data_IF_697763036131
#
_entry.id   IF_697763036131
#
_cell.length_a   1.000
_cell.length_b   1.000
_cell.length_c   1.000
_cell.angle_alpha   90.00
_cell.angle_beta   90.00
_cell.angle_gamma   90.00
#
_symmetry.space_group_name_H-M   'P 1'
#
loop_
_entity.id
_entity.type
_entity.pdbx_description
1 polymer ?
#
# COMPACT_ATOMS: atom_id res chain seq x y z
N UNK A 1 22.73 3.31 13.01
CA UNK A 1 21.73 3.63 12.30
C UNK A 1 22.06 4.98 11.62
N UNK A 2 22.59 4.59 9.91
CA UNK A 2 23.21 5.67 9.07
C UNK A 2 21.78 6.04 8.59
N UNK A 3 21.55 7.13 7.86
CA UNK A 3 20.89 8.20 7.33
C UNK A 3 19.41 8.18 7.53
N UNK A 4 19.12 7.91 9.06
CA UNK A 4 18.00 8.00 9.94
C UNK A 4 16.99 7.04 8.70
N UNK A 5 17.69 5.98 8.37
CA UNK A 5 16.66 4.82 8.15
C UNK A 5 16.20 3.68 9.11
N UNK A 6 16.46 3.73 10.36
CA UNK A 6 16.28 2.71 11.55
C UNK A 6 15.14 3.35 12.01
N UNK A 7 15.23 4.35 11.90
CA UNK A 7 13.43 5.63 12.32
C UNK A 7 12.36 5.46 11.02
N UNK A 8 12.92 5.56 10.24
CA UNK A 8 11.50 5.12 9.20
C UNK A 8 11.40 3.86 9.02
N UNK A 9 12.17 3.02 9.27
CA UNK A 9 11.95 1.40 9.25
C UNK A 9 11.11 1.22 10.74
N UNK A 10 11.18 1.92 11.81
CA UNK A 10 10.63 1.80 12.69
C UNK A 10 9.27 2.10 12.82
N UNK A 11 9.14 3.00 11.76
CA UNK A 11 7.02 4.00 11.87
C UNK A 11 6.86 2.96 10.83
N UNK A 12 7.49 2.34 10.40
CA UNK A 12 6.78 0.87 8.71
C UNK A 12 6.27 -0.25 9.73
N UNK A 13 7.17 -0.81 11.19
CA UNK A 13 7.07 -2.19 11.71
C UNK A 13 6.25 -1.67 12.78
N UNK A 14 5.74 -0.35 13.07
CA UNK A 14 4.69 -0.02 13.87
C UNK A 14 3.06 -0.05 12.96
N UNK A 15 3.37 0.46 12.25
CA UNK A 15 2.19 0.32 11.16
C UNK A 15 1.65 -0.87 10.77
N UNK A 16 2.73 -1.74 10.13
CA UNK A 16 2.39 -3.30 9.93
C UNK A 16 2.06 -3.72 11.00
N UNK A 17 2.67 -3.77 11.87
CA UNK A 17 2.11 -4.26 13.67
C UNK A 17 1.30 -3.65 14.03
N UNK A 18 1.00 -2.88 14.68
CA UNK A 18 -0.38 -2.01 14.89
C UNK A 18 -1.52 -2.38 14.36
N UNK A 19 -2.20 -2.60 13.86
CA UNK A 19 -3.15 -3.03 13.09
C UNK A 19 -3.56 -4.35 13.53
N UNK A 20 -2.40 -5.07 13.11
CA UNK A 20 -2.64 -6.74 13.52
C UNK A 20 -3.08 -6.64 15.14
N UNK A 21 -2.48 -5.77 15.68
CA UNK A 21 -2.33 -5.71 16.99
C UNK A 21 -3.93 -5.84 17.92
N UNK A 22 -4.34 -4.40 17.05
CA UNK A 22 -5.81 -3.88 17.16
C UNK A 22 -6.85 -5.07 16.58
N UNK A 23 -6.62 -5.61 15.22
CA UNK A 23 -7.56 -6.27 14.88
C UNK A 23 -7.57 -7.54 15.58
N UNK A 24 -6.65 -8.69 16.01
CA UNK A 24 -6.79 -9.83 17.23
C UNK A 24 -7.19 -9.40 18.41
N UNK A 25 -6.10 -7.70 19.40
CA UNK A 25 -7.08 -7.96 20.40
C UNK A 25 -8.81 -7.42 20.58
N UNK A 26 -9.41 -7.10 19.29
CA UNK A 26 -10.34 -6.83 19.46
C UNK A 26 -11.42 -8.12 18.93
N UNK A 27 -10.69 -9.04 18.84
CA UNK A 27 -11.37 -10.49 18.42
C UNK A 27 -11.81 -10.58 17.02
N UNK A 28 -11.11 -9.50 15.86
CA UNK A 28 -11.56 -9.62 14.42
C UNK A 28 -11.00 -10.41 14.00
N UNK A 29 -9.13 -10.81 14.57
CA UNK A 29 -8.75 -11.28 13.70
C UNK A 29 -7.82 -12.82 14.89
N UNK A 30 -7.93 -14.29 14.04
CA UNK A 30 -7.09 -15.26 15.47
C UNK A 30 -5.30 -14.66 15.30
N UNK A 31 -5.21 -15.01 16.31
CA UNK A 31 -3.42 -15.01 16.90
C UNK A 31 -2.42 -14.94 15.72
N UNK A 32 -3.03 -16.07 14.43
CA UNK A 32 -2.22 -16.13 13.47
C UNK A 32 -1.94 -15.26 12.41
N UNK A 33 -2.62 -14.00 12.79
CA UNK A 33 -2.33 -13.07 11.81
C UNK A 33 -0.91 -12.49 11.96
N UNK A 34 -0.59 -12.17 13.31
CA UNK A 34 0.64 -11.79 14.11
C UNK A 34 1.76 -12.59 13.79
N UNK A 35 1.96 -13.79 12.67
CA UNK A 35 2.62 -14.51 12.02
C UNK A 35 3.10 -13.52 11.12
N UNK A 36 2.34 -13.05 10.01
CA UNK A 36 2.97 -12.32 9.07
C UNK A 36 3.42 -10.97 9.50
N UNK A 37 3.71 -10.67 10.23
CA UNK A 37 4.64 -9.41 10.94
C UNK A 37 5.58 -9.83 10.52
N UNK A 38 6.57 -10.88 11.02
CA UNK A 38 7.68 -11.43 10.78
C UNK A 38 7.92 -11.60 9.00
N UNK A 39 6.96 -12.34 8.36
CA UNK A 39 7.28 -13.00 7.08
C UNK A 39 7.56 -11.29 6.14
N UNK A 40 6.28 -10.81 6.32
CA UNK A 40 6.47 -9.39 5.81
C UNK A 40 7.56 -8.25 6.00
N UNK A 41 8.27 -7.96 7.27
CA UNK A 41 9.33 -6.92 7.84
C UNK A 41 10.59 -6.99 7.67
N UNK A 42 10.95 -8.92 7.91
CA UNK A 42 12.34 -9.33 8.08
C UNK A 42 12.96 -9.17 6.70
N UNK A 43 12.34 -9.52 5.73
CA UNK A 43 12.88 -9.38 4.53
C UNK A 43 13.40 -7.75 4.13
N UNK A 44 12.60 -6.65 4.25
CA UNK A 44 12.58 -5.82 4.21
C UNK A 44 13.73 -5.28 5.23
N UNK A 45 13.62 -5.10 6.51
CA UNK A 45 14.30 -4.39 7.24
C UNK A 45 15.72 -5.43 7.04
N UNK A 46 15.70 -6.47 6.96
CA UNK A 46 17.36 -7.03 6.42
C UNK A 46 17.92 -6.34 4.92
N UNK A 47 17.78 -6.16 3.89
CA UNK A 47 17.76 -5.43 3.08
C UNK A 47 18.20 -3.57 3.17
N UNK A 48 17.31 -3.37 4.25
CA UNK A 48 17.70 -2.48 4.72
C UNK A 48 18.84 -1.73 5.63
N UNK A 49 19.17 -2.95 6.18
CA UNK A 49 20.39 -3.23 7.42
C UNK A 49 21.54 -3.42 5.89
N UNK A 50 21.35 -4.49 5.16
CA UNK A 50 22.74 -4.55 4.03
C UNK A 50 23.27 -3.33 3.16
N UNK A 51 21.98 -2.55 2.97
CA UNK A 51 22.19 -1.08 2.02
C UNK A 51 22.53 -0.22 3.14
N UNK A 52 22.42 0.13 4.69
CA UNK A 52 22.75 0.79 5.39
C UNK A 52 24.20 0.40 5.22
N UNK A 53 24.56 -0.86 5.31
CA UNK A 53 26.43 -1.05 5.62
C UNK A 53 27.12 -0.94 4.73
N UNK A 54 26.14 -1.11 3.16
CA UNK A 54 26.91 -0.80 1.90
C UNK A 54 27.50 0.46 1.79
N UNK A 55 26.21 1.02 2.14
CA UNK A 55 26.31 2.80 1.95
C UNK A 55 27.69 3.32 2.92
N UNK A 56 27.57 2.92 4.21
CA UNK A 56 28.74 3.27 5.58
C UNK A 56 29.94 3.23 4.95
N UNK A 57 29.87 1.33 4.58
CA UNK A 57 31.29 1.45 3.99
C UNK A 57 31.77 2.37 2.83
N UNK A 58 31.15 2.35 1.95
CA UNK A 58 31.40 3.42 0.29
C UNK A 58 32.02 4.85 1.05
N UNK A 59 31.26 5.35 2.29
CA UNK A 59 31.55 6.83 2.86
C UNK A 59 32.45 6.90 3.73
N UNK A 60 32.59 5.97 4.71
CA UNK A 60 33.88 5.87 5.42
C UNK A 60 34.68 4.75 5.41
N UNK A 61 35.70 4.55 4.47
CA UNK A 61 36.96 4.21 4.47
C UNK A 61 37.84 4.59 5.56
N UNK A 62 38.05 3.26 6.02
CA UNK A 62 39.62 3.80 7.29
C UNK A 62 40.41 4.40 6.90
N UNK A 63 40.99 3.83 5.32
CA UNK A 63 42.33 3.49 4.54
C UNK A 63 42.36 4.79 3.55
N UNK A 64 43.19 5.97 3.69
CA UNK A 64 43.51 6.64 2.64
C UNK A 64 43.69 6.36 1.23
N UNK A 65 44.48 5.53 0.55
CA UNK A 65 44.62 5.32 -0.92
C UNK A 65 43.09 4.65 -0.83
N UNK A 66 41.97 3.96 -0.10
CA UNK A 66 40.81 3.32 -1.23
C UNK A 66 39.92 4.85 -0.80
N UNK A 67 40.24 5.73 -0.25
CA UNK A 67 39.49 6.78 0.39
C UNK A 67 39.54 8.06 -1.34
N UNK A 68 41.15 7.84 -1.38
CA UNK A 68 41.21 8.70 -2.83
C UNK A 68 40.50 7.62 -4.25
N UNK A 69 40.34 6.68 -4.14
CA UNK A 69 40.36 5.86 -5.81
C UNK A 69 38.57 5.89 -5.34
N UNK A 70 37.84 6.01 -4.26
CA UNK A 70 36.63 6.16 -4.28
C UNK A 70 36.23 7.79 -4.44
N UNK A 71 36.86 8.76 -4.11
CA UNK A 71 37.06 10.22 -4.68
C UNK A 71 37.14 10.26 -5.99
N UNK A 72 38.07 9.71 -6.64
CA UNK A 72 37.54 9.41 -8.10
C UNK A 72 36.46 8.66 -8.83
N UNK A 73 36.41 7.58 -8.28
CA UNK A 73 35.01 7.20 -8.93
C UNK A 73 33.76 7.75 -8.82
N UNK A 74 33.89 8.41 -7.70
CA UNK A 74 32.49 9.25 -7.12
C UNK A 74 32.85 10.62 -8.70
N UNK A 75 33.47 11.25 -8.46
CA UNK A 75 33.76 12.21 -9.43
C UNK A 75 33.39 12.10 -10.86
N UNK A 76 34.18 10.92 -11.21
CA UNK A 76 33.80 10.34 -12.49
C UNK A 76 31.95 10.17 -12.94
N UNK A 77 31.61 9.15 -11.77
CA UNK A 77 29.76 9.20 -12.01
C UNK A 77 29.14 10.31 -11.79
N UNK A 78 30.03 11.41 -11.56
CA UNK A 78 28.98 12.55 -11.04
C UNK A 78 28.64 13.01 -12.64
N UNK A 79 29.71 12.77 -13.56
CA UNK A 79 29.93 13.59 -15.09
C UNK A 79 28.66 12.77 -15.61
N UNK A 80 28.56 11.32 -14.70
CA UNK A 80 26.80 10.81 -16.30
C UNK A 80 25.72 11.42 -15.59
N UNK A 81 24.98 12.20 -15.66
CA UNK A 81 23.70 12.77 -15.73
C UNK A 81 23.06 11.66 -15.26
N UNK A 82 22.65 10.50 -15.95
CA UNK A 82 21.61 9.43 -15.40
C UNK A 82 21.89 9.00 -14.28
N UNK A 83 23.38 8.47 -13.94
CA UNK A 83 24.11 7.96 -12.67
C UNK A 83 23.61 8.70 -12.08
N UNK A 84 24.17 9.94 -11.82
CA UNK A 84 24.57 11.47 -10.61
C UNK A 84 22.11 10.99 -10.49
N UNK A 85 21.22 11.40 -11.48
CA UNK A 85 20.18 11.50 -10.96
C UNK A 85 19.80 10.14 -10.26
N UNK A 86 20.10 8.86 -10.66
CA UNK A 86 19.57 7.65 -9.83
C UNK A 86 20.47 7.70 -8.18
N UNK A 87 21.53 8.35 -7.88
CA UNK A 87 21.85 8.36 -6.49
C UNK A 87 21.58 9.27 -6.16
N UNK A 88 20.75 10.69 -6.85
CA UNK A 88 20.06 11.75 -5.95
C UNK A 88 19.11 11.64 -5.62
N UNK A 89 18.22 10.51 -6.53
CA UNK A 89 16.70 10.24 -6.58
C UNK A 89 16.49 9.05 -5.49
N UNK A 90 17.58 8.51 -4.86
CA UNK A 90 17.90 7.24 -4.04
C UNK A 90 17.02 6.18 -5.06
N UNK A 91 16.89 5.85 -5.94
CA UNK A 91 15.98 4.67 -6.58
C UNK A 91 16.78 2.89 -6.57
N UNK A 92 18.02 3.22 -5.76
CA UNK A 92 18.46 2.49 -4.74
C UNK A 92 18.15 1.63 -4.22
N UNK A 93 17.09 2.52 -3.34
CA UNK A 93 16.58 2.27 -2.35
C UNK A 93 15.51 1.02 -2.14
N UNK A 94 15.42 0.18 -1.96
CA UNK A 94 14.49 -1.24 -2.07
C UNK A 94 12.76 -0.44 -1.50
N UNK A 95 12.05 -0.39 -2.15
CA UNK A 95 10.53 0.00 -2.05
C UNK A 95 10.27 -1.24 -1.45
N UNK A 96 8.76 -0.96 -0.34
CA UNK A 96 8.41 -1.75 0.56
C UNK A 96 7.57 -2.90 -0.20
N UNK A 97 7.72 -3.95 -0.96
CA UNK A 97 6.65 -4.98 -1.33
C UNK A 97 6.80 -6.28 -0.52
N UNK A 98 5.10 -6.50 -0.80
CA UNK A 98 5.22 -7.71 0.66
C UNK A 98 4.40 -8.95 -0.47
N UNK A 99 5.88 -10.22 -0.59
CA UNK A 99 5.14 -10.33 -1.89
C UNK A 99 4.51 -12.17 -0.96
N UNK A 100 4.68 -11.96 0.01
CA UNK A 100 3.77 -12.93 1.41
C UNK A 100 3.23 -12.43 2.56
N UNK A 101 2.40 -13.27 3.02
CA UNK A 101 2.07 -12.27 4.37
C UNK A 101 0.47 -12.31 4.11
N UNK A 102 0.29 -11.18 4.96
CA UNK A 102 -1.29 -10.75 5.03
C UNK A 102 -1.89 -10.32 3.78
N UNK A 103 -1.35 -11.15 2.49
CA UNK A 103 -1.80 -10.62 1.14
C UNK A 103 -2.35 -11.38 0.36
N UNK A 104 -3.11 -11.17 -0.99
CA UNK A 104 -3.38 -12.56 -1.75
C UNK A 104 -2.97 -12.05 -3.21
N UNK A 105 -2.37 -12.59 -3.88
CA UNK A 105 -1.68 -12.45 -5.06
C UNK A 105 -2.49 -13.39 -6.17
N UNK A 106 -2.63 -12.34 -7.17
CA UNK A 106 -3.61 -13.57 -8.22
C UNK A 106 -2.42 -13.84 -8.90
N UNK A 107 -3.50 -14.60 -10.30
CA UNK A 107 -2.27 -15.46 -11.09
C UNK A 107 -3.18 -15.22 -12.42
N UNK A 108 -1.91 -14.41 -13.49
CA UNK A 108 -1.07 -13.64 -13.26
C UNK A 108 -0.81 -13.17 -11.72
N UNK A 109 0.43 -12.23 -11.09
CA UNK A 109 0.22 -11.58 -10.23
C UNK A 109 0.00 -10.55 -10.45
N UNK A 110 -0.54 -9.23 -10.24
CA UNK A 110 -1.10 -8.56 -9.53
C UNK A 110 -0.15 -7.19 -9.39
N UNK A 111 0.44 -6.05 -10.30
CA UNK A 111 1.51 -5.32 -10.28
C UNK A 111 1.60 -4.51 -8.91
N UNK A 112 0.33 -4.50 -8.76
CA UNK A 112 0.01 -3.25 -7.54
C UNK A 112 -0.26 -4.29 -6.24
N UNK A 113 -0.65 -5.47 -5.89
CA UNK A 113 -0.70 -5.84 -4.75
C UNK A 113 0.23 -6.23 -4.02
N UNK A 114 0.30 -6.18 -2.47
CA UNK A 114 1.79 -6.10 -1.68
C UNK A 114 2.41 -4.88 -1.43
N UNK A 115 2.15 -3.59 -2.31
CA UNK A 115 2.38 -2.18 -2.02
C UNK A 115 1.72 -1.27 -1.75
N UNK A 116 1.83 0.12 -1.15
CA UNK A 116 1.10 1.12 -0.91
C UNK A 116 0.39 1.59 -1.90
N UNK A 117 -0.77 1.96 -1.53
CA UNK A 117 -1.61 2.66 -2.23
C UNK A 117 -1.34 4.01 -2.84
N UNK A 118 -1.73 4.67 -3.50
CA UNK A 118 -1.48 6.07 -3.85
C UNK A 118 -2.62 6.36 -2.90
N UNK A 119 -2.11 8.04 -2.69
CA UNK A 119 -2.49 8.55 -1.80
C UNK A 119 -3.00 10.45 -2.39
N UNK A 120 -3.55 10.23 -3.67
CA UNK A 120 -4.24 11.25 -4.20
C UNK A 120 -4.95 12.47 -3.49
N UNK A 121 -5.15 13.55 -3.37
CA UNK A 121 -5.70 14.57 -3.23
C UNK A 121 -7.43 14.27 -4.07
N UNK A 122 -8.85 14.65 -3.19
CA UNK A 122 -9.98 14.07 -3.95
C UNK A 122 -10.89 14.86 -3.75
N UNK A 123 -12.39 14.87 -3.97
CA UNK A 123 -13.33 15.04 -3.83
C UNK A 123 -14.62 14.25 -3.13
N UNK A 124 -15.12 14.57 -2.09
CA UNK A 124 -16.31 14.05 -1.69
C UNK A 124 -17.54 15.07 -2.34
N UNK A 125 -18.67 14.62 -1.77
CA UNK A 125 -20.01 15.59 -2.04
C UNK A 125 -20.17 16.90 -1.06
N UNK A 126 -19.17 16.40 0.18
CA UNK A 126 -18.98 17.13 1.17
C UNK A 126 -17.86 18.48 1.75
N UNK A 127 -16.86 17.60 1.19
CA UNK A 127 -15.50 17.99 1.29
C UNK A 127 -14.66 18.10 0.07
N UNK A 128 -14.21 19.25 -0.61
CA UNK A 128 -12.77 19.36 -1.58
C UNK A 128 -11.63 19.15 -1.12
N UNK A 129 -10.96 18.81 -2.02
CA UNK A 129 -9.38 18.42 -1.71
C UNK A 129 -9.22 18.12 -0.69
N UNK A 130 -9.49 16.86 -0.63
CA UNK A 130 -8.76 16.10 0.86
C UNK A 130 -8.02 14.69 -0.11
N UNK A 131 -7.47 14.96 1.29
CA UNK A 131 -6.56 13.22 0.75
C UNK A 131 -7.59 12.23 0.94
N UNK A 132 -7.20 11.62 0.01
CA UNK A 132 -8.05 10.02 0.08
C UNK A 132 -7.79 9.46 1.72
N UNK A 133 -6.53 9.52 2.04
CA UNK A 133 -6.43 8.64 3.65
C UNK A 133 -7.36 9.12 4.61
N UNK A 134 -7.72 10.50 4.39
CA UNK A 134 -8.90 11.51 5.57
C UNK A 134 -10.14 11.12 4.89
N UNK A 135 -10.62 9.99 4.01
CA UNK A 135 -12.00 9.91 3.72
C UNK A 135 -11.90 8.15 4.15
N UNK A 136 -11.17 7.50 4.00
CA UNK A 136 -10.85 6.25 4.11
C UNK A 136 -10.53 6.01 5.66
N UNK A 137 -10.27 6.66 6.16
CA UNK A 137 -9.72 6.23 7.75
C UNK A 137 -8.57 5.32 8.08
N UNK A 138 -8.47 5.31 9.18
CA UNK A 138 -7.70 4.46 9.81
C UNK A 138 -7.76 2.77 9.93
N UNK A 139 -8.71 2.50 9.51
CA UNK A 139 -8.86 0.79 8.98
C UNK A 139 -8.76 0.24 7.93
N UNK A 140 -9.65 -1.07 7.57
CA UNK A 140 -9.79 -1.38 6.32
C UNK A 140 -10.54 -0.67 5.39
N UNK A 141 -10.58 -0.48 3.82
CA UNK A 141 -10.90 -0.14 3.16
C UNK A 141 -11.78 -1.11 1.82
N UNK A 142 -12.39 -0.85 1.25
CA UNK A 142 -12.91 -1.68 -0.22
C UNK A 142 -12.82 -0.65 -1.20
N UNK A 143 -11.64 -0.25 -2.37
CA UNK A 143 -12.07 0.51 -3.22
C UNK A 143 -12.45 0.06 -4.26
N UNK A 144 -13.49 0.26 -5.39
CA UNK A 144 -13.87 -0.21 -6.32
C UNK A 144 -14.15 1.31 -7.70
N UNK A 145 -13.32 1.17 -9.22
CA UNK A 145 -13.48 2.30 -9.46
C UNK A 145 -14.52 2.26 -10.38
N UNK A 146 -15.15 2.88 -10.86
CA UNK A 146 -16.11 3.21 -11.37
C UNK A 146 -17.39 2.01 -11.06
N UNK A 147 -17.34 1.27 -9.98
CA UNK A 147 -18.75 0.44 -9.62
C UNK A 147 -18.93 0.73 -7.95
N UNK A 148 -20.35 0.55 -8.30
CA UNK A 148 -20.49 0.39 -6.41
C UNK A 148 -19.92 -0.99 -5.80
N UNK A 149 -19.27 -0.71 -4.67
CA UNK A 149 -18.79 -1.98 -3.72
C UNK A 149 -19.33 -2.74 -3.67
N UNK A 150 -20.97 -2.52 -2.81
CA UNK A 150 -21.92 -3.31 -2.63
C UNK A 150 -22.44 -4.39 -3.54
N UNK A 151 -22.96 -3.80 -4.72
CA UNK A 151 -23.21 -4.56 -5.95
C UNK A 151 -21.81 -5.32 -6.43
N UNK A 152 -20.48 -5.41 -6.13
CA UNK A 152 -19.90 -6.03 -6.75
C UNK A 152 -19.38 -7.29 -5.51
N UNK A 153 -19.24 -7.00 -4.11
CA UNK A 153 -19.08 -7.83 -3.57
C UNK A 153 -20.09 -8.88 -3.17
N UNK A 154 -21.70 -8.67 -3.67
CA UNK A 154 -22.82 -8.96 -2.94
C UNK A 154 -23.04 -8.77 -1.79
N UNK A 155 -23.75 -9.50 -1.20
CA UNK A 155 -24.14 -8.83 0.15
C UNK A 155 -23.79 -9.86 1.58
N UNK A 156 -23.79 -10.87 0.73
CA UNK A 156 -22.87 -11.47 2.35
C UNK A 156 -21.31 -10.89 2.21
N UNK A 157 -20.83 -10.86 1.77
CA UNK A 157 -19.32 -10.60 1.61
C UNK A 157 -18.98 -8.97 1.79
N UNK A 158 -20.17 -8.11 1.52
CA UNK A 158 -20.44 -6.84 1.93
C UNK A 158 -20.45 -6.32 3.68
N UNK A 159 -21.45 -7.00 3.93
CA UNK A 159 -21.46 -7.33 5.16
C UNK A 159 -20.80 -7.86 6.28
N UNK A 160 -19.55 -8.81 6.03
CA UNK A 160 -18.63 -9.36 6.47
C UNK A 160 -17.28 -7.88 6.63
N UNK A 161 -17.00 -7.45 5.30
CA UNK A 161 -16.27 -6.28 5.61
C UNK A 161 -16.71 -5.12 6.90
N UNK A 162 -18.11 -4.98 6.28
CA UNK A 162 -18.86 -4.38 7.04
C UNK A 162 -19.15 -4.63 8.52
N UNK A 163 -18.25 -5.40 9.12
CA UNK A 163 -18.53 -5.91 10.66
C UNK A 163 -17.66 -5.84 10.87
N UNK A 164 -16.29 -5.90 10.02
CA UNK A 164 -15.17 -5.61 9.87
C UNK A 164 -14.39 -4.36 10.58
N UNK A 165 -15.84 -3.44 9.98
CA UNK A 165 -15.56 -1.79 10.29
C UNK A 165 -14.83 -1.19 9.01
N UNK A 166 -14.98 -2.05 7.78
CA UNK A 166 -14.13 -1.22 6.34
C UNK A 166 -15.10 -0.06 5.83
N UNK A 167 -14.22 0.77 5.54
CA UNK A 167 -14.63 1.59 4.84
C UNK A 167 -14.84 1.58 3.40
N UNK A 168 -16.41 1.55 2.04
CA UNK A 168 -16.44 1.18 0.83
C UNK A 168 -16.20 2.39 0.39
N UNK A 169 -15.45 2.57 -0.80
CA UNK A 169 -15.84 3.54 -1.38
C UNK A 169 -15.57 3.48 -3.29
N UNK A 170 -16.48 4.21 -3.96
CA UNK A 170 -16.56 4.07 -4.92
C UNK A 170 -15.68 5.57 -5.76
N UNK A 171 -15.66 4.99 -6.35
CA UNK A 171 -13.99 5.74 -7.17
C UNK A 171 -14.40 6.55 -8.36
N UNK A 172 -14.52 7.29 -8.20
CA UNK A 172 -15.01 8.05 -9.97
C UNK A 172 -14.45 9.43 -10.82
N UNK A 173 -14.60 9.49 -12.11
CA UNK A 173 -13.88 10.50 -12.53
C UNK A 173 -14.45 12.00 -11.29
N UNK A 174 -13.88 13.09 -11.46
CA UNK A 174 -14.24 14.09 -10.56
C UNK A 174 -15.93 14.59 -11.51
N UNK A 175 -16.04 14.63 -12.64
CA UNK A 175 -17.39 14.98 -13.66
C UNK A 175 -19.01 13.60 -13.30
N UNK A 176 -18.61 12.78 -12.48
CA UNK A 176 -19.30 12.01 -12.09
C UNK A 176 -19.84 12.00 -10.31
N UNK A 177 -19.09 12.82 -9.64
CA UNK A 177 -19.00 12.92 -8.59
C UNK A 177 -20.39 13.06 -7.74
N UNK A 178 -21.88 13.43 -8.50
CA UNK A 178 -23.10 14.25 -8.59
C UNK A 178 -24.08 13.25 -8.93
N UNK A 179 -23.63 12.36 -9.74
CA UNK A 179 -24.59 11.53 -10.37
C UNK A 179 -25.34 10.71 -8.85
N UNK A 180 -26.80 10.78 -9.35
CA UNK A 180 -27.53 10.49 -8.27
C UNK A 180 -27.85 8.57 -8.52
N UNK A 181 -27.60 8.10 -9.09
CA UNK A 181 -28.01 6.96 -9.21
C UNK A 181 -27.17 5.57 -8.86
N UNK A 182 -27.07 6.21 -7.87
CA UNK A 182 -25.39 5.01 -6.62
C UNK A 182 -25.79 5.66 -5.21
N UNK A 183 -26.88 6.10 -4.68
CA UNK A 183 -26.81 6.68 -3.40
C UNK A 183 -27.04 5.26 -2.57
N UNK A 184 -26.14 4.93 -1.62
CA UNK A 184 -25.99 4.10 -0.82
C UNK A 184 -25.30 4.31 0.19
N UNK A 185 -26.21 4.27 1.21
CA UNK A 185 -25.84 5.27 2.84
C UNK A 185 -24.43 4.71 3.40
N UNK A 186 -24.33 3.31 3.01
CA UNK A 186 -22.78 2.58 3.57
C UNK A 186 -21.56 3.05 2.34
N UNK A 187 -21.73 3.44 1.43
CA UNK A 187 -20.49 3.53 0.49
C UNK A 187 -20.86 4.97 0.07
N UNK A 188 -19.29 5.37 0.15
CA UNK A 188 -18.67 6.77 0.02
C UNK A 188 -18.19 6.88 -1.34
N UNK A 189 -18.62 8.25 -2.11
CA UNK A 189 -18.60 8.35 -3.43
C UNK A 189 -17.34 9.39 -3.32
N UNK A 190 -16.34 8.93 -4.30
CA UNK A 190 -15.10 9.54 -3.93
C UNK A 190 -14.74 10.50 -5.55
N UNK A 191 -14.11 11.61 -5.86
CA UNK A 191 -14.42 12.00 -7.04
C UNK A 191 -13.13 11.98 -7.28
N UNK A 192 -12.18 12.07 -8.53
CA UNK A 192 -10.78 12.20 -8.78
C UNK A 192 -10.26 13.29 -9.31
N UNK A 193 -10.19 14.29 -8.32
CA UNK A 193 -9.37 15.37 -8.59
C UNK A 193 -8.54 15.67 -9.39
N UNK A 194 -7.40 14.99 -9.44
CA UNK A 194 -6.29 15.45 -10.06
C UNK A 194 -5.99 14.91 -11.43
N UNK A 195 -6.83 13.46 -11.81
CA UNK A 195 -6.84 12.10 -12.12
C UNK A 195 -5.63 10.99 -12.25
N UNK A 196 -4.99 11.26 -10.94
CA UNK A 196 -3.91 10.45 -10.13
C UNK A 196 -5.03 8.67 -10.32
N UNK A 197 -6.24 8.76 -9.93
CA UNK A 197 -6.81 7.45 -9.67
C UNK A 197 -6.76 7.20 -11.11
N UNK A 198 -7.58 7.78 -11.46
CA UNK A 198 -7.68 7.42 -13.59
C UNK A 198 -6.14 7.06 -13.80
N UNK A 199 -5.27 7.36 -13.73
CA UNK A 199 -4.72 7.16 -14.51
C UNK A 199 -3.52 6.19 -14.03
N UNK A 200 -3.99 5.66 -12.32
CA UNK A 200 -3.25 4.50 -11.53
C UNK A 200 -4.18 3.59 -11.99
N UNK A 201 -5.69 3.36 -12.33
CA UNK A 201 -6.28 2.66 -12.62
C UNK A 201 -6.02 2.00 -14.28
N UNK A 202 -6.04 2.49 -15.06
CA UNK A 202 -5.64 2.76 -16.38
C UNK A 202 -4.76 1.96 -16.63
N UNK A 203 -3.71 2.30 -15.95
CA UNK A 203 -2.26 1.31 -16.06
C UNK A 203 -3.06 -0.19 -15.57
N UNK A 204 -3.65 -0.37 -15.10
CA UNK A 204 -4.27 -2.24 -14.72
C UNK A 204 -5.54 -2.91 -15.06
N UNK A 205 -5.38 -3.65 -15.31
CA UNK A 205 -6.92 -4.36 -15.69
C UNK A 205 -8.11 -4.31 -13.97
N UNK A 206 -7.55 -4.50 -12.85
CA UNK A 206 -8.25 -4.83 -11.74
C UNK A 206 -8.89 -3.49 -11.34
N UNK A 207 -10.55 -3.61 -11.43
CA UNK A 207 -10.83 -2.54 -10.86
C UNK A 207 -11.40 -2.41 -8.94
N UNK A 208 -11.20 -3.24 -9.01
CA UNK A 208 -11.37 -3.58 -6.88
C UNK A 208 -10.30 -3.86 -6.47
N UNK A 209 -10.11 -2.67 -5.48
CA UNK A 209 -8.68 -3.19 -4.63
C UNK A 209 -9.50 -3.38 -2.63
N UNK A 210 -8.64 -4.07 -2.07
CA UNK A 210 -8.83 -4.43 -0.62
C UNK A 210 -7.77 -3.48 -0.09
N UNK A 211 -7.57 -2.71 0.73
CA UNK A 211 -6.72 -1.87 1.79
C UNK A 211 -6.82 -2.56 2.93
N UNK A 212 -5.35 -2.88 3.58
CA UNK A 212 -5.12 -2.86 4.79
C UNK A 212 -5.40 -1.59 5.73
N UNK A 213 -5.66 -1.65 6.84
CA UNK A 213 -5.05 -0.43 8.04
C UNK A 213 -3.52 0.62 7.47
N UNK A 214 -2.54 -0.30 7.07
CA UNK A 214 -1.35 0.06 7.05
C UNK A 214 -1.15 0.75 5.08
N UNK A 215 -2.31 0.47 4.75
CA UNK A 215 -2.43 1.31 3.24
C UNK A 215 -1.69 0.34 2.25
N UNK A 216 -1.00 -0.58 2.50
CA UNK A 216 -0.75 -2.08 1.62
C UNK A 216 -2.06 -2.53 0.49
N UNK A 217 -2.18 -2.45 -0.29
CA UNK A 217 -2.82 -3.29 -1.02
C UNK A 217 -3.12 -4.99 -0.57
N UNK A 218 -3.35 -5.33 0.13
CA UNK A 218 -4.04 -7.14 0.61
C UNK A 218 -4.43 -8.05 -1.01
N UNK A 219 -4.90 -7.14 -1.62
CA UNK A 219 -5.67 -8.07 -3.18
C UNK A 219 -6.56 -7.14 -3.94
N UNK A 220 -6.42 -7.47 -4.99
CA UNK A 220 -6.81 -6.46 -6.07
C UNK A 220 -7.70 -7.69 -7.28
N UNK A 221 -8.65 -7.08 -7.96
CA UNK A 221 -8.90 -7.80 -8.76
C UNK A 221 -10.11 -6.95 -9.76
N UNK A 222 -10.56 -7.84 -10.49
CA UNK A 222 -11.65 -7.23 -11.31
C UNK A 222 -12.53 -7.52 -10.80
N UNK A 223 -13.81 -6.89 -11.31
CA UNK A 223 -14.76 -6.47 -10.33
C UNK A 223 -15.80 -7.82 -10.19
N UNK A 224 -16.15 -8.88 -11.25
CA UNK A 224 -16.18 -10.22 -11.21
C UNK A 224 -15.69 -10.87 -10.56
N UNK A 225 -14.53 -10.77 -9.86
CA UNK A 225 -13.40 -11.70 -9.07
C UNK A 225 -13.69 -11.27 -7.61
N UNK A 226 -14.76 -10.63 -7.37
CA UNK A 226 -14.18 -9.83 -5.63
C UNK A 226 -15.44 -10.27 -4.73
N UNK A 227 -16.10 -11.29 -4.66
CA UNK A 227 -16.14 -12.55 -4.12
C UNK A 227 -15.38 -13.43 -3.57
N UNK A 228 -15.11 -13.71 -4.58
CA UNK A 228 -13.11 -14.35 -4.36
C UNK A 228 -12.48 -14.41 -3.70
N UNK A 229 -12.18 -13.12 -4.12
CA UNK A 229 -11.09 -12.72 -3.44
C UNK A 229 -11.20 -11.97 -2.13
N UNK A 230 -12.20 -11.37 -1.91
CA UNK A 230 -13.17 -11.33 -0.69
C UNK A 230 -12.75 -12.70 0.42
N UNK A 231 -13.36 -13.70 0.28
CA UNK A 231 -13.57 -14.70 0.99
C UNK A 231 -11.86 -15.29 1.12
N UNK A 232 -10.98 -15.20 -0.49
CA UNK A 232 -9.59 -15.41 0.26
C UNK A 232 -9.05 -14.75 1.15
N UNK A 233 -8.91 -13.77 1.65
CA UNK A 233 -8.38 -12.62 2.04
C UNK A 233 -9.18 -12.63 3.46
N UNK A 234 -10.36 -13.16 3.67
CA UNK A 234 -10.69 -13.02 5.09
C UNK A 234 -10.32 -14.69 5.37
N UNK A 235 -10.15 -15.59 4.83
CA UNK A 235 -9.31 -16.96 5.29
C UNK A 235 -8.05 -16.31 5.00
N UNK A 236 -7.16 -15.81 4.78
CA UNK A 236 -5.70 -15.59 4.80
C UNK A 236 -5.43 -14.28 6.05
N UNK A 237 -6.35 -13.60 6.25
CA UNK A 237 -5.79 -12.57 7.24
C UNK A 237 -6.48 -13.19 8.44
N UNK A 238 -6.91 -14.31 8.50
CA UNK A 238 -7.86 -15.30 9.83
C UNK A 238 -8.31 -13.98 10.21
N UNK A 239 -9.54 -13.49 9.61
CA UNK A 239 -10.32 -12.36 10.15
C UNK A 239 -11.32 -13.19 10.45
N UNK A 240 -12.19 -12.60 11.61
CA UNK A 240 -13.48 -13.48 12.36
C UNK A 240 -14.59 -11.66 11.85
N UNK A 241 -15.56 -11.68 10.47
CA UNK A 241 -16.42 -11.03 10.09
C UNK A 241 -17.78 -10.86 11.75
#
# INVERSE_FOLDING_TARGET
VWQGQGYNSGIRDAANLGWKLAAVVKGQAADKLLDTYDVERRKHARAMIDLSTTVGRVISPTNRRVAGARDVVIRAASLVPTLKRYILEMRFKPMPYYAQGAVVHNQPPSPGVGTLFIQPRVDTRERQNVLLDDVIGPWFAVLCWNNNPRKVLGEEAFEAWKALGAVFVALRPLTQLSWPDQDDPDVVVVGDRTGALKAWFDARAESVMFLRPDRCIAGACIAQRAPELSAALIDKLTLIP
#
